data_IF_464017422322
#
_entry.id   IF_464017422322
#
_cell.length_a   1.000
_cell.length_b   1.000
_cell.length_c   1.000
_cell.angle_alpha   90.00
_cell.angle_beta   90.00
_cell.angle_gamma   90.00
#
_symmetry.space_group_name_H-M   'P 1'
#
loop_
_entity.id
_entity.type
_entity.pdbx_description
1 polymer ?
#
# COMPACT_ATOMS: atom_id res chain seq x y z
N UNK A 1 -22.66 53.58 13.13
CA UNK A 1 -23.66 53.09 12.62
C UNK A 1 -23.18 52.29 11.12
N UNK A 2 -21.98 51.48 10.50
CA UNK A 2 -21.51 51.19 9.40
C UNK A 2 -22.54 50.05 8.67
N UNK A 3 -22.67 50.64 7.53
CA UNK A 3 -23.75 49.50 6.59
C UNK A 3 -22.58 48.37 6.26
N UNK A 4 -23.06 47.31 6.39
CA UNK A 4 -22.37 45.94 5.86
C UNK A 4 -23.05 46.04 4.70
N UNK A 5 -21.82 46.22 3.36
CA UNK A 5 -22.54 45.85 2.17
C UNK A 5 -22.71 44.51 2.05
N UNK A 6 -23.80 44.05 1.53
CA UNK A 6 -24.71 42.39 0.78
C UNK A 6 -23.81 42.55 -0.70
N UNK A 7 -23.21 41.46 -0.78
CA UNK A 7 -22.58 41.40 -2.13
C UNK A 7 -23.62 40.46 -2.65
N UNK A 8 -24.03 40.26 -3.66
CA UNK A 8 -25.52 40.22 -5.01
C UNK A 8 -24.64 38.95 -5.94
N UNK A 9 -25.15 38.76 -6.39
CA UNK A 9 -24.47 37.41 -7.46
C UNK A 9 -24.84 38.74 -8.92
N UNK A 10 -24.63 38.28 -10.06
CA UNK A 10 -24.76 39.02 -11.19
C UNK A 10 -26.16 39.25 -11.99
N UNK A 11 -27.13 38.17 -10.54
CA UNK A 11 -28.82 38.38 -10.87
C UNK A 11 -29.63 38.91 -9.99
N UNK A 12 -28.54 39.78 -9.21
CA UNK A 12 -29.45 40.36 -7.96
C UNK A 12 -29.61 39.53 -6.92
N UNK A 13 -29.35 38.33 -6.32
CA UNK A 13 -29.79 38.03 -5.22
C UNK A 13 -28.61 37.31 -4.40
N UNK A 14 -28.63 37.88 -3.28
CA UNK A 14 -27.92 37.54 -1.89
C UNK A 14 -26.99 36.68 -2.40
N UNK A 15 -25.39 36.55 -1.90
CA UNK A 15 -24.74 35.46 -2.21
C UNK A 15 -24.91 35.19 -0.66
N UNK A 16 -25.89 34.22 -0.08
CA UNK A 16 -25.66 33.37 1.21
C UNK A 16 -24.78 33.66 1.34
N UNK A 17 -23.70 33.49 2.21
CA UNK A 17 -22.59 32.83 2.46
C UNK A 17 -22.84 31.32 2.88
N UNK A 18 -22.16 30.26 2.06
CA UNK A 18 -21.89 29.35 2.55
C UNK A 18 -21.68 29.10 4.10
N UNK A 19 -23.38 28.51 4.88
CA UNK A 19 -23.16 27.86 5.77
C UNK A 19 -21.87 27.67 6.45
N UNK A 20 -21.30 28.62 8.05
CA UNK A 20 -19.67 28.24 8.20
C UNK A 20 -19.99 26.78 8.94
N UNK A 21 -19.13 26.17 8.14
CA UNK A 21 -19.13 24.20 8.64
C UNK A 21 -19.31 24.61 10.15
N UNK A 22 -20.56 23.36 10.46
CA UNK A 22 -20.77 23.62 12.21
C UNK A 22 -19.89 23.39 13.38
N UNK A 23 -19.43 24.72 13.81
CA UNK A 23 -18.78 25.05 14.40
C UNK A 23 -18.59 23.64 15.44
N UNK A 24 -17.54 23.50 15.57
CA UNK A 24 -17.14 22.03 16.30
C UNK A 24 -17.20 22.45 18.02
N UNK A 25 -18.72 22.40 18.19
CA UNK A 25 -19.09 22.53 19.59
C UNK A 25 -19.71 21.58 20.37
N UNK A 26 -19.68 20.18 19.99
CA UNK A 26 -19.98 19.00 19.87
C UNK A 26 -18.49 18.96 21.12
N UNK A 27 -18.60 18.84 22.32
CA UNK A 27 -17.78 18.05 23.19
C UNK A 27 -17.50 16.69 22.79
N UNK A 28 -16.62 16.55 22.54
CA UNK A 28 -16.21 15.04 22.34
C UNK A 28 -15.96 14.49 23.72
N UNK A 29 -16.61 13.47 23.98
CA UNK A 29 -17.04 12.80 25.05
C UNK A 29 -15.37 12.19 26.02
N UNK A 30 -14.39 12.30 24.95
CA UNK A 30 -13.01 11.76 25.16
C UNK A 30 -12.07 13.44 25.41
N UNK A 31 -12.84 14.37 25.17
CA UNK A 31 -11.96 15.85 26.11
C UNK A 31 -11.22 16.34 24.97
N UNK A 32 -10.96 17.90 25.25
CA UNK A 32 -10.33 18.80 24.37
C UNK A 32 -8.74 17.95 23.91
N UNK A 33 -8.46 16.95 24.63
CA UNK A 33 -7.04 16.61 24.32
C UNK A 33 -6.66 15.66 22.97
N UNK A 34 -8.18 15.70 22.04
CA UNK A 34 -8.20 15.38 20.61
C UNK A 34 -7.91 16.62 19.85
N UNK A 35 -7.61 17.61 20.43
CA UNK A 35 -8.06 18.69 19.14
C UNK A 35 -6.62 19.12 19.08
N UNK A 36 -6.01 18.94 20.49
CA UNK A 36 -4.30 19.74 20.52
C UNK A 36 -3.47 18.99 19.14
N UNK A 37 -3.30 19.16 17.96
CA UNK A 37 -2.12 18.36 17.62
C UNK A 37 -1.17 18.84 17.96
N UNK A 38 -0.14 18.10 19.22
CA UNK A 38 0.99 18.79 19.76
C UNK A 38 1.81 19.19 18.34
N UNK A 39 2.25 20.32 17.92
CA UNK A 39 3.25 20.73 17.04
C UNK A 39 4.76 21.58 17.47
N UNK A 40 4.98 19.62 17.95
CA UNK A 40 6.69 19.85 18.18
C UNK A 40 7.46 20.21 17.25
N UNK A 41 8.67 20.46 17.02
CA UNK A 41 9.85 20.32 16.02
C UNK A 41 9.59 18.98 16.07
N UNK A 42 9.94 17.98 17.13
CA UNK A 42 10.03 16.43 16.76
C UNK A 42 8.55 16.00 16.64
N UNK A 43 8.03 15.79 15.44
CA UNK A 43 6.74 15.34 15.06
C UNK A 43 6.54 13.95 15.79
N UNK A 44 6.39 13.26 16.82
CA UNK A 44 5.92 12.07 17.40
C UNK A 44 4.10 12.11 16.38
N UNK A 45 3.86 10.86 16.67
CA UNK A 45 2.29 10.55 16.10
C UNK A 45 1.59 11.16 17.23
N UNK A 46 0.18 11.78 17.01
CA UNK A 46 -0.31 12.01 18.14
C UNK A 46 -0.28 10.51 19.39
N UNK A 47 -0.14 11.19 20.49
CA UNK A 47 -0.45 10.57 21.86
C UNK A 47 -1.57 9.66 21.61
N UNK A 48 -2.00 8.38 21.58
CA UNK A 48 -2.87 7.99 22.10
C UNK A 48 -2.55 6.69 22.78
N UNK A 49 -3.68 6.76 23.64
CA UNK A 49 -3.12 5.23 24.48
C UNK A 49 -2.96 3.74 23.77
N UNK A 50 -1.72 3.02 24.50
CA UNK A 50 -1.00 2.10 23.39
C UNK A 50 -1.84 0.98 24.09
N UNK A 51 -3.14 0.58 22.94
CA UNK A 51 -3.72 -0.32 23.37
C UNK A 51 -3.67 -1.53 22.10
N UNK A 52 -4.01 -2.95 23.10
CA UNK A 52 -4.28 -3.94 22.06
C UNK A 52 -5.93 -4.33 21.91
N UNK A 53 -6.26 -4.25 21.08
CA UNK A 53 -7.49 -4.19 19.64
C UNK A 53 -8.07 -5.02 19.27
N UNK A 54 -9.16 -5.45 18.85
CA UNK A 54 -9.56 -6.75 18.08
C UNK A 54 -9.96 -5.90 16.88
N UNK A 55 -9.47 -5.20 15.91
CA UNK A 55 -10.21 -4.28 14.91
C UNK A 55 -9.56 -5.02 13.56
N UNK A 56 -10.69 -4.42 12.56
CA UNK A 56 -10.44 -4.56 11.01
C UNK A 56 -9.36 -3.62 10.50
N UNK A 57 -9.07 -4.48 9.33
CA UNK A 57 -7.84 -3.92 8.30
C UNK A 57 -8.46 -2.35 8.30
N UNK A 58 -9.37 -1.84 8.05
CA UNK A 58 -9.53 -0.74 7.78
C UNK A 58 -10.11 0.33 8.92
N UNK A 59 -10.15 0.15 10.61
CA UNK A 59 -9.90 0.60 11.97
C UNK A 59 -8.35 0.53 12.03
N UNK A 60 -7.66 -0.69 11.45
CA UNK A 60 -6.19 -0.33 11.84
C UNK A 60 -5.44 0.66 11.31
N UNK A 61 -5.78 0.95 9.63
CA UNK A 61 -5.26 2.04 9.21
C UNK A 61 -5.85 3.51 9.41
N UNK A 62 -7.02 3.88 9.96
CA UNK A 62 -7.94 4.71 10.45
C UNK A 62 -6.72 4.84 11.60
N UNK A 63 -6.88 3.76 12.36
CA UNK A 63 -6.08 4.61 13.78
C UNK A 63 -4.67 4.44 13.71
N UNK A 64 -3.63 4.50 12.45
CA UNK A 64 -2.50 5.08 11.98
C UNK A 64 -2.84 6.43 11.32
N UNK A 65 -3.43 6.42 10.55
CA UNK A 65 -3.99 7.87 10.00
C UNK A 65 -4.24 8.97 11.45
N UNK A 66 -5.31 8.12 12.38
CA UNK A 66 -5.16 9.20 13.14
C UNK A 66 -3.79 9.77 14.16
N UNK A 67 -3.10 8.95 14.35
CA UNK A 67 -1.67 9.44 14.94
C UNK A 67 -0.80 10.14 13.98
N UNK A 68 -1.25 10.27 12.85
CA UNK A 68 0.16 10.50 11.81
C UNK A 68 -0.14 12.14 11.44
N UNK A 69 -1.31 13.01 11.97
CA UNK A 69 -1.44 14.14 11.79
C UNK A 69 -1.46 14.85 10.07
N UNK A 70 -2.27 14.07 9.76
CA UNK A 70 -3.10 14.18 8.54
C UNK A 70 -3.87 15.47 8.23
N UNK A 71 -3.34 16.49 6.97
CA UNK A 71 -3.50 17.29 7.14
C UNK A 71 -5.05 17.62 6.11
N UNK A 72 -5.09 16.33 4.70
CA UNK A 72 -5.97 16.38 3.72
C UNK A 72 -5.89 14.68 3.14
N UNK A 73 -6.99 14.14 3.35
CA UNK A 73 -7.62 13.54 2.64
C UNK A 73 -8.50 13.16 1.37
N UNK A 74 -8.14 12.30 0.64
CA UNK A 74 -9.50 13.02 -0.57
C UNK A 74 -9.41 11.08 -1.13
N UNK A 75 -10.53 10.79 -1.49
CA UNK A 75 -10.56 9.62 -1.84
C UNK A 75 -12.20 9.49 -2.81
N UNK A 76 -11.95 8.49 -3.83
CA UNK A 76 -13.53 8.12 -4.73
C UNK A 76 -14.02 6.67 -4.18
N UNK A 77 -15.05 7.02 -3.18
CA UNK A 77 -15.36 5.39 -2.95
C UNK A 77 -15.70 4.44 -4.23
N UNK A 78 -14.58 3.57 -3.45
CA UNK A 78 -14.84 2.15 -4.79
C UNK A 78 -14.55 1.17 -3.35
N UNK A 79 -15.57 0.22 -3.52
CA UNK A 79 -15.54 -1.13 -2.75
C UNK A 79 -14.41 -1.95 -2.74
N UNK A 80 -13.70 -2.47 -1.87
CA UNK A 80 -13.74 -2.92 -0.38
C UNK A 80 -13.30 -1.44 0.25
N UNK A 81 -12.51 -0.51 -0.50
CA UNK A 81 -11.92 0.53 0.31
C UNK A 81 -12.72 1.62 1.32
N UNK A 82 -14.38 1.96 0.78
CA UNK A 82 -15.20 2.75 0.71
C UNK A 82 -15.20 2.68 2.25
N UNK A 83 -15.32 1.66 3.20
CA UNK A 83 -15.00 1.78 4.53
C UNK A 83 -13.78 2.36 5.07
N UNK A 84 -12.63 2.53 4.90
CA UNK A 84 -11.57 2.98 5.37
C UNK A 84 -12.21 4.67 5.05
N UNK A 85 -12.39 5.12 4.00
CA UNK A 85 -12.82 6.46 3.67
C UNK A 85 -13.58 7.08 4.84
N UNK A 86 -14.73 6.16 5.04
CA UNK A 86 -15.79 6.66 5.90
C UNK A 86 -15.05 6.49 7.14
N UNK A 87 -14.41 5.61 7.73
CA UNK A 87 -13.51 5.97 9.37
C UNK A 87 -12.82 7.36 9.13
N UNK A 88 -12.18 7.66 8.18
CA UNK A 88 -11.29 8.91 7.92
C UNK A 88 -12.26 9.97 7.98
N UNK A 89 -13.59 9.97 7.21
CA UNK A 89 -14.15 10.96 7.47
C UNK A 89 -14.86 11.06 8.82
N UNK A 90 -14.89 10.09 9.77
CA UNK A 90 -15.12 10.48 11.01
C UNK A 90 -13.55 11.05 12.15
N UNK A 91 -12.65 10.85 11.36
CA UNK A 91 -11.51 11.70 11.89
C UNK A 91 -11.68 13.09 11.74
N UNK A 92 -12.42 13.00 10.35
CA UNK A 92 -12.15 14.71 9.99
C UNK A 92 -13.22 15.30 11.26
N UNK A 93 -14.69 14.59 11.31
CA UNK A 93 -15.51 15.48 12.08
C UNK A 93 -14.82 15.33 13.54
N UNK A 94 -14.07 14.60 13.92
CA UNK A 94 -13.04 14.49 15.26
C UNK A 94 -12.50 15.49 15.79
N UNK A 95 -11.59 15.92 14.34
CA UNK A 95 -10.69 17.33 14.11
C UNK A 95 -9.39 16.39 13.70
N UNK A 96 -8.97 15.09 13.47
CA UNK A 96 -7.98 14.42 13.45
C UNK A 96 -6.93 14.85 11.98
N UNK A 97 -7.53 15.31 11.21
CA UNK A 97 -7.91 15.16 9.57
C UNK A 97 -8.30 16.45 9.46
N UNK A 98 -7.79 17.65 8.88
CA UNK A 98 -7.76 18.71 8.93
C UNK A 98 -9.07 18.88 7.69
N UNK A 99 -8.39 17.94 6.45
CA UNK A 99 -9.37 18.55 4.99
C UNK A 99 -9.66 17.58 4.77
N UNK A 100 -11.20 17.04 4.62
CA UNK A 100 -11.52 15.53 4.12
C UNK A 100 -12.73 16.11 2.50
N UNK A 101 -12.26 14.73 1.30
CA UNK A 101 -13.06 15.50 0.11
C UNK A 101 -13.20 14.28 -0.61
N UNK A 102 -14.03 14.04 -0.55
CA UNK A 102 -15.09 12.97 -2.02
C UNK A 102 -14.59 13.38 -2.98
N UNK A 103 -13.62 12.86 -4.05
CA UNK A 103 -13.36 13.13 -5.44
C UNK A 103 -14.78 12.45 -6.27
N UNK A 104 -14.84 12.93 -7.38
CA UNK A 104 -15.61 12.28 -8.08
C UNK A 104 -15.25 11.65 -8.90
N UNK A 105 -13.49 11.24 -9.22
CA UNK A 105 -13.13 10.07 -9.87
C UNK A 105 -11.77 10.19 -9.68
N UNK A 106 -11.18 8.75 -9.88
CA UNK A 106 -9.35 8.63 -9.53
C UNK A 106 -8.35 9.46 -9.70
N UNK A 107 -8.82 10.19 -10.93
CA UNK A 107 -7.73 10.79 -11.78
C UNK A 107 -7.85 12.13 -11.16
N UNK A 108 -8.62 12.64 -10.46
CA UNK A 108 -8.93 14.11 -10.05
C UNK A 108 -8.86 14.17 -8.90
N UNK A 109 -8.95 12.55 -7.90
CA UNK A 109 -8.46 12.27 -6.50
C UNK A 109 -6.63 12.39 -6.76
N UNK A 110 -6.12 11.47 -7.31
CA UNK A 110 -4.71 11.26 -7.89
C UNK A 110 -4.07 13.10 -7.69
N UNK A 111 -4.68 13.60 -9.22
CA UNK A 111 -3.99 15.07 -9.07
C UNK A 111 -4.14 16.31 -7.89
N UNK A 112 -5.71 15.97 -6.90
CA UNK A 112 -5.67 16.48 -6.28
C UNK A 112 -4.35 16.47 -4.84
N UNK A 113 -4.35 14.88 -4.59
CA UNK A 113 -3.07 14.49 -3.51
C UNK A 113 -1.77 15.10 -4.10
N UNK A 114 -1.57 15.16 -5.15
CA UNK A 114 -0.08 15.90 -5.95
C UNK A 114 -0.16 17.24 -5.74
N UNK A 115 -1.35 17.88 -5.83
CA UNK A 115 -1.32 19.37 -5.28
C UNK A 115 -1.36 19.88 -3.80
N UNK A 116 -1.63 19.29 -2.81
CA UNK A 116 -1.79 18.62 -1.45
C UNK A 116 -0.35 18.55 -1.34
N UNK A 117 0.36 17.55 -1.34
CA UNK A 117 1.25 17.20 -1.17
C UNK A 117 2.41 18.48 -1.83
N UNK A 118 2.78 19.11 -2.70
CA UNK A 118 3.25 19.94 -3.73
C UNK A 118 2.70 21.60 -2.22
N UNK A 119 1.67 21.32 -1.89
CA UNK A 119 1.21 22.60 -0.87
C UNK A 119 2.47 22.64 0.23
N UNK A 120 2.67 21.24 0.28
CA UNK A 120 3.92 20.87 1.87
C UNK A 120 2.94 20.36 2.81
N UNK A 121 1.68 20.12 2.49
CA UNK A 121 0.44 19.45 3.55
C UNK A 121 0.31 17.78 3.19
N UNK A 122 0.54 17.46 4.34
CA UNK A 122 0.98 16.01 4.77
C UNK A 122 -0.53 14.88 4.49
N UNK A 123 -0.42 14.03 3.04
CA UNK A 123 -2.02 13.61 1.99
C UNK A 123 -1.71 11.75 2.56
N UNK A 124 -3.00 11.75 2.64
CA UNK A 124 -3.42 10.58 2.54
C UNK A 124 -4.83 9.67 1.06
N UNK A 125 -4.57 8.88 0.61
CA UNK A 125 -5.63 8.52 -0.20
C UNK A 125 -5.68 7.19 -0.09
N UNK A 126 -6.82 6.71 -0.29
CA UNK A 126 -7.08 5.01 -0.77
C UNK A 126 -7.76 4.85 -1.97
N UNK A 127 -7.84 3.40 -2.70
CA UNK A 127 -8.35 3.31 -4.03
C UNK A 127 -8.43 1.76 -3.72
N UNK A 128 -8.86 1.33 -5.07
CA UNK A 128 -8.97 -0.25 -4.70
C UNK A 128 -9.18 -0.63 -6.41
N UNK A 129 -8.58 -2.03 -6.45
CA UNK A 129 -8.96 -2.42 -8.55
C UNK A 129 -8.80 -1.58 -9.91
N UNK A 130 -10.19 -1.60 -10.02
CA UNK A 130 -10.29 -0.68 -11.03
C UNK A 130 -9.71 0.56 -10.97
N UNK A 131 -9.92 1.06 -9.62
CA UNK A 131 -9.87 2.44 -9.30
C UNK A 131 -8.54 2.99 -9.32
N UNK A 132 -7.78 1.93 -8.75
CA UNK A 132 -5.74 1.66 -9.09
C UNK A 132 -5.51 2.42 -10.66
N UNK A 133 -6.29 1.41 -11.38
CA UNK A 133 -5.55 1.25 -12.90
C UNK A 133 -6.34 2.86 -13.41
N UNK A 134 -7.29 3.19 -13.41
CA UNK A 134 -7.66 4.70 -13.18
C UNK A 134 -6.81 5.91 -13.09
N UNK A 135 -6.58 5.60 -11.93
CA UNK A 135 -5.79 6.71 -11.20
C UNK A 135 -3.93 6.56 -11.58
N UNK A 136 -3.54 5.54 -12.56
CA UNK A 136 -2.39 5.30 -12.73
C UNK A 136 -1.30 6.25 -13.18
N UNK A 137 -1.60 6.64 -14.01
CA UNK A 137 -1.28 8.10 -14.60
C UNK A 137 -0.91 8.83 -13.38
N UNK A 138 -1.94 9.55 -12.64
CA UNK A 138 -1.56 10.29 -11.64
C UNK A 138 -0.43 9.29 -10.75
N UNK A 139 -0.51 8.35 -10.05
CA UNK A 139 0.11 7.88 -8.97
C UNK A 139 1.46 7.65 -9.66
N UNK A 140 1.68 7.37 -10.95
CA UNK A 140 3.08 6.69 -11.65
C UNK A 140 3.83 8.02 -11.88
N UNK A 141 3.14 9.62 -11.80
CA UNK A 141 3.94 10.81 -11.71
C UNK A 141 4.14 11.29 -10.17
N UNK A 142 3.92 10.60 -9.41
CA UNK A 142 4.19 11.79 -7.91
C UNK A 142 5.41 10.70 -8.05
N UNK A 143 6.13 9.87 -8.22
CA UNK A 143 8.18 9.96 -7.77
C UNK A 143 8.95 10.74 -8.27
N UNK A 144 8.28 10.83 -9.47
CA UNK A 144 8.54 11.62 -10.81
C UNK A 144 8.79 13.35 -10.16
N UNK A 145 7.67 13.66 -9.38
CA UNK A 145 7.37 14.73 -8.76
C UNK A 145 8.52 15.00 -6.91
N UNK A 146 8.55 13.92 -6.93
CA UNK A 146 9.08 13.84 -5.46
C UNK A 146 7.87 14.05 -4.89
N UNK A 147 6.73 13.64 -4.17
CA UNK A 147 5.41 13.76 -3.39
C UNK A 147 5.25 12.80 -2.52
N UNK A 148 5.34 13.39 -1.42
CA UNK A 148 5.27 12.57 -0.10
C UNK A 148 3.94 12.37 0.04
N UNK A 149 3.35 11.15 0.05
CA UNK A 149 2.00 10.98 0.15
C UNK A 149 1.97 9.42 0.61
N UNK A 150 1.26 9.05 1.57
CA UNK A 150 0.57 7.66 1.64
C UNK A 150 -0.78 7.19 1.12
N UNK A 151 -0.69 5.80 0.34
CA UNK A 151 -1.52 5.25 -1.04
C UNK A 151 -2.18 4.33 0.17
N UNK A 152 -3.81 3.57 0.08
CA UNK A 152 -3.27 2.40 0.47
C UNK A 152 -4.29 2.00 -0.43
N UNK A 153 -4.10 0.70 -1.04
CA UNK A 153 -4.46 -0.18 -2.34
C UNK A 153 -5.28 -1.65 -1.51
N UNK A 154 -6.51 -1.42 -1.96
CA UNK A 154 -7.17 -2.60 -1.22
C UNK A 154 -7.25 -3.38 -2.60
N UNK A 155 -6.49 -4.21 -2.62
CA UNK A 155 -6.77 -5.01 -4.13
C UNK A 155 -7.62 -6.22 -4.19
N UNK A 156 -8.30 -6.16 -5.34
CA UNK A 156 -9.41 -6.67 -6.25
C UNK A 156 -9.29 -6.67 -7.32
N UNK A 157 -10.13 -7.77 -7.98
CA UNK A 157 -9.99 -8.03 -9.42
C UNK A 157 -10.31 -6.97 -10.42
N UNK A 158 -8.97 -6.39 -11.15
CA UNK A 158 -8.92 -5.08 -12.17
C UNK A 158 -10.36 -5.09 -13.17
N UNK A 159 -10.55 -6.27 -13.33
CA UNK A 159 -11.03 -6.08 -15.14
C UNK A 159 -11.99 -6.95 -15.08
N UNK A 160 -13.11 -7.34 -15.91
CA UNK A 160 -14.38 -8.06 -16.49
C UNK A 160 -13.62 -9.94 -16.53
N UNK A 161 -14.52 -10.72 -15.99
CA UNK A 161 -15.79 -10.44 -14.97
C UNK A 161 -15.31 -9.88 -13.66
N UNK A 162 -16.25 -8.46 -13.53
CA UNK A 162 -15.93 -8.07 -12.07
C UNK A 162 -15.95 -8.90 -10.54
N UNK A 163 -15.14 -8.49 -9.62
CA UNK A 163 -15.55 -9.39 -8.40
C UNK A 163 -14.87 -8.07 -7.42
N UNK A 164 -15.02 -8.07 -5.92
CA UNK A 164 -15.34 -7.34 -5.28
C UNK A 164 -14.13 -7.91 -4.41
N UNK A 165 -13.50 -9.18 -4.70
CA UNK A 165 -12.98 -10.26 -3.71
C UNK A 165 -11.81 -9.69 -4.24
N UNK A 166 -10.55 -10.22 -2.88
CA UNK A 166 -9.21 -10.14 -3.27
C UNK A 166 -8.62 -11.27 -4.86
N UNK A 167 -7.79 -9.87 -5.51
CA UNK A 167 -6.74 -10.43 -6.42
C UNK A 167 -5.64 -9.10 -6.39
N UNK A 168 -4.30 -9.89 -6.76
CA UNK A 168 -3.25 -8.67 -6.12
C UNK A 168 -2.85 -8.24 -7.45
N UNK A 169 -3.26 -8.82 -8.96
CA UNK A 169 -3.06 -7.67 -9.92
C UNK A 169 -2.41 -6.57 -10.41
N UNK A 170 -3.43 -5.59 -9.33
CA UNK A 170 -2.79 -4.20 -9.61
C UNK A 170 -1.68 -3.93 -8.87
N UNK A 171 -1.36 -4.99 -7.89
CA UNK A 171 0.25 -4.29 -7.16
C UNK A 171 0.94 -4.37 -8.02
N UNK A 172 1.08 -5.45 -9.28
CA UNK A 172 2.00 -5.49 -10.57
C UNK A 172 2.44 -4.07 -10.83
N UNK A 173 1.06 -3.72 -11.15
CA UNK A 173 1.47 -2.25 -11.88
C UNK A 173 1.83 -1.11 -11.11
N UNK A 174 1.95 -0.87 -10.39
CA UNK A 174 2.70 -0.06 -9.03
C UNK A 174 4.21 -0.36 -8.78
N UNK A 175 4.42 -2.17 -8.85
CA UNK A 175 5.96 -2.01 -9.06
C UNK A 175 6.87 -0.89 -9.59
N UNK A 176 6.50 -0.71 -10.79
CA UNK A 176 7.37 0.17 -11.49
C UNK A 176 7.46 1.45 -11.64
N UNK A 177 6.40 1.86 -10.83
CA UNK A 177 5.96 3.42 -10.93
C UNK A 177 7.29 4.24 -9.95
N UNK A 178 8.41 3.52 -9.02
CA UNK A 178 8.81 4.72 -8.39
C UNK A 178 8.83 4.66 -7.34
N UNK A 179 7.52 4.57 -6.64
CA UNK A 179 7.15 4.89 -5.22
C UNK A 179 8.09 3.48 -4.08
N UNK A 180 7.34 3.42 -3.13
CA UNK A 180 7.99 2.68 -1.84
C UNK A 180 6.41 1.77 -1.81
N UNK A 181 6.42 0.55 -1.75
CA UNK A 181 5.26 -0.32 -1.79
C UNK A 181 5.49 -1.34 -0.98
N UNK A 182 4.36 -1.74 0.23
CA UNK A 182 4.50 -2.05 1.30
C UNK A 182 3.46 -3.15 0.64
N UNK A 183 3.22 -4.64 1.53
CA UNK A 183 1.91 -5.64 1.33
C UNK A 183 1.71 -6.36 2.34
N UNK A 184 0.90 -5.50 2.83
CA UNK A 184 0.55 -6.09 4.41
C UNK A 184 -0.21 -7.86 4.27
N UNK A 185 0.39 -8.43 5.15
CA UNK A 185 -0.59 -9.72 5.51
C UNK A 185 -1.93 -9.53 6.39
N UNK A 186 -2.27 -8.43 7.30
CA UNK A 186 -2.57 -8.89 7.99
C UNK A 186 -3.25 -6.75 8.56
N UNK A 187 -4.32 -7.11 9.94
CA UNK A 187 -4.67 -5.82 10.43
C UNK A 187 -3.63 -5.29 11.36
N UNK A 188 -2.68 -5.73 12.03
CA UNK A 188 -0.92 -4.94 12.26
C UNK A 188 -0.29 -4.65 11.28
N UNK A 189 0.04 -5.30 10.11
CA UNK A 189 1.21 -4.98 9.00
C UNK A 189 0.10 -3.84 8.57
N UNK A 190 -1.27 -3.83 8.46
CA UNK A 190 -2.41 -2.19 8.02
C UNK A 190 -1.75 -1.13 9.03
N UNK A 191 -1.57 -1.18 9.76
CA UNK A 191 -1.63 -0.02 11.17
C UNK A 191 0.44 0.03 10.50
N UNK A 192 0.90 -0.93 11.12
CA UNK A 192 2.40 -0.33 10.97
C UNK A 192 2.80 0.02 9.71
N UNK A 193 2.42 -0.36 9.03
CA UNK A 193 3.03 0.41 7.17
C UNK A 193 2.27 1.90 6.87
N UNK A 194 1.19 1.98 7.26
CA UNK A 194 0.54 3.36 7.12
C UNK A 194 1.48 4.26 7.97
N UNK A 195 1.25 3.47 9.58
CA UNK A 195 2.52 4.46 10.11
C UNK A 195 3.82 5.06 9.48
N UNK A 196 4.45 3.66 9.83
CA UNK A 196 5.70 3.74 8.63
C UNK A 196 6.04 4.59 7.58
N UNK A 197 5.19 4.22 6.80
CA UNK A 197 4.76 5.03 5.25
C UNK A 197 4.73 6.98 5.51
N UNK A 198 4.23 6.97 6.26
CA UNK A 198 3.93 8.26 6.66
C UNK A 198 5.86 9.27 6.99
N UNK A 199 5.96 8.19 7.97
CA UNK A 199 7.57 8.61 8.10
C UNK A 199 8.64 8.46 6.96
N UNK A 200 8.64 7.44 6.82
CA UNK A 200 9.51 7.27 5.40
C UNK A 200 9.10 7.65 4.41
N UNK A 201 8.42 7.95 3.53
CA UNK A 201 7.61 9.23 2.53
C UNK A 201 8.15 10.82 2.76
N UNK A 202 8.60 10.97 4.21
CA UNK A 202 8.79 12.70 4.00
C UNK A 202 10.28 12.87 4.45
N UNK A 203 10.86 11.74 4.89
CA UNK A 203 12.05 11.51 5.10
C UNK A 203 13.12 12.34 4.13
N UNK A 204 14.09 13.19 4.32
CA UNK A 204 14.55 14.23 3.22
C UNK A 204 15.68 13.42 2.32
N UNK A 205 16.05 12.92 2.37
CA UNK A 205 16.54 11.90 1.77
C UNK A 205 15.83 10.49 0.77
N UNK A 206 14.81 10.21 1.07
CA UNK A 206 13.95 9.59 0.03
C UNK A 206 12.50 10.61 -0.37
N UNK A 207 11.93 11.18 0.44
CA UNK A 207 10.81 12.20 -0.47
C UNK A 207 9.91 11.60 -1.77
N UNK A 208 9.72 10.31 -1.19
CA UNK A 208 8.77 9.43 -2.33
C UNK A 208 6.96 9.40 -2.01
N UNK A 209 6.25 8.49 -2.56
CA UNK A 209 5.08 8.40 -1.97
C UNK A 209 5.33 6.57 -1.56
N UNK A 210 4.12 6.50 -0.58
CA UNK A 210 4.63 5.08 0.15
C UNK A 210 3.35 4.23 -0.29
N UNK A 211 3.08 3.23 -1.23
CA UNK A 211 1.69 3.00 -1.18
C UNK A 211 1.78 1.32 -0.21
N UNK A 212 0.20 0.93 0.44
CA UNK A 212 0.42 -0.03 0.94
C UNK A 212 -1.13 -0.64 0.83
N UNK A 213 -0.35 -1.72 -0.15
CA UNK A 213 -0.94 -3.07 -0.79
C UNK A 213 -2.04 -3.49 0.34
N UNK A 214 -2.61 -4.03 0.33
CA UNK A 214 -4.02 -5.01 1.65
C UNK A 214 -4.84 -5.54 0.47
N UNK A 215 -5.17 -7.48 0.98
CA UNK A 215 -5.94 -7.89 0.12
C UNK A 215 -7.38 -7.20 0.75
N UNK A 216 -8.18 -6.94 -0.31
CA UNK A 216 -9.41 -6.66 -0.02
C UNK A 216 -10.46 -7.79 0.88
N UNK A 217 -11.51 -7.39 1.59
CA UNK A 217 -11.99 -8.30 2.87
C UNK A 217 -11.35 -9.09 3.82
N UNK A 218 -10.33 -9.96 2.90
CA UNK A 218 -9.43 -10.65 3.68
C UNK A 218 -8.40 -9.72 4.75
N UNK A 219 -8.27 -8.76 4.43
CA UNK A 219 -7.49 -7.92 5.85
C UNK A 219 -8.24 -6.81 5.93
N UNK A 220 -8.73 -6.09 5.08
CA UNK A 220 -9.36 -5.11 5.14
C UNK A 220 -10.78 -5.01 6.21
N UNK A 221 -11.82 -6.02 6.03
CA UNK A 221 -13.01 -6.27 6.62
C UNK A 221 -12.74 -7.57 7.45
N UNK A 222 -11.89 -8.08 7.88
CA UNK A 222 -11.43 -9.23 8.91
C UNK A 222 -11.27 -8.26 10.32
N UNK A 223 -11.53 -9.27 11.41
CA UNK A 223 -10.44 -8.64 12.50
C UNK A 223 -9.62 -9.06 12.77
N UNK A 224 -8.98 -8.46 13.25
CA UNK A 224 -7.43 -9.02 14.14
C UNK A 224 -7.15 -8.26 15.32
N UNK A 225 -6.16 -9.11 16.12
CA UNK A 225 -5.60 -8.32 17.21
C UNK A 225 -4.22 -7.15 16.86
N UNK A 226 -4.67 -5.65 16.97
CA UNK A 226 -3.32 -4.74 16.80
C UNK A 226 -2.95 -4.22 17.86
N UNK A 227 -1.24 -4.18 18.05
CA UNK A 227 -1.25 -3.43 19.15
C UNK A 227 -0.52 -2.06 18.37
N UNK A 228 -1.36 -1.14 18.76
CA UNK A 228 -0.92 0.52 18.86
C UNK A 228 0.20 0.67 19.17
N UNK A 229 1.29 0.83 18.60
CA UNK A 229 2.41 1.07 19.58
C UNK A 229 3.23 1.75 18.43
N UNK A 230 3.55 3.07 19.05
CA UNK A 230 4.15 4.14 18.15
C UNK A 230 6.04 3.44 17.67
N UNK A 231 6.37 2.49 18.14
CA UNK A 231 7.76 2.45 18.47
C UNK A 231 8.68 3.14 18.58
N UNK A 232 8.58 4.09 18.79
CA UNK A 232 9.53 5.43 18.39
C UNK A 232 9.46 6.18 17.46
N UNK A 233 8.75 5.62 16.68
CA UNK A 233 8.57 6.19 15.43
C UNK A 233 8.52 7.90 15.35
N UNK A 234 9.12 8.73 14.56
CA UNK A 234 8.82 10.25 14.71
C UNK A 234 8.74 10.36 13.31
N UNK A 235 7.62 11.22 13.36
CA UNK A 235 7.13 12.26 11.90
C UNK A 235 8.48 12.88 11.78
N UNK A 236 9.03 13.00 10.24
CA UNK A 236 9.63 14.15 10.55
C UNK A 236 9.25 15.39 10.47
N UNK A 237 9.83 16.35 10.70
CA UNK A 237 9.33 17.76 10.96
C UNK A 237 9.03 18.53 9.47
N UNK A 238 7.77 19.12 8.52
CA UNK A 238 7.60 19.28 7.84
C UNK A 238 8.54 20.56 6.91
N UNK A 239 9.54 21.41 7.71
CA UNK A 239 10.11 22.01 6.51
C UNK A 239 11.17 21.01 6.16
N UNK A 240 11.80 20.00 6.95
CA UNK A 240 12.80 18.88 6.35
C UNK A 240 12.51 18.65 5.00
N UNK A 241 11.69 17.98 4.85
CA UNK A 241 10.97 17.72 3.02
C UNK A 241 10.77 18.62 2.01
N UNK A 242 10.21 19.80 2.49
CA UNK A 242 9.56 21.29 2.27
C UNK A 242 11.08 21.85 1.55
N UNK A 243 12.48 21.78 2.25
CA UNK A 243 13.04 21.88 2.02
C UNK A 243 14.30 21.10 0.60
N UNK A 244 13.48 19.67 0.83
CA UNK A 244 14.29 19.12 -0.55
C UNK A 244 13.49 18.91 -1.74
N UNK A 245 11.61 19.35 -1.78
CA UNK A 245 11.41 19.58 -2.70
C UNK A 245 10.92 21.16 -2.84
N UNK A 246 10.75 21.89 -3.97
CA UNK A 246 9.89 23.27 -3.67
C UNK A 246 8.91 22.89 -3.57
N UNK A 247 7.89 23.75 -2.50
CA UNK A 247 6.79 24.05 -2.32
C UNK A 247 6.25 24.79 -2.71
N UNK A 248 4.84 24.65 -3.13
CA UNK A 248 4.08 25.89 -3.29
C UNK A 248 3.34 26.65 -2.56
N UNK A 249 4.30 28.43 -2.34
CA UNK A 249 4.06 29.12 -1.21
C UNK A 249 3.68 30.52 -2.01
N UNK A 250 2.37 30.65 -1.58
CA UNK A 250 2.27 32.11 -2.39
C UNK A 250 2.53 33.23 -1.77
N UNK A 251 3.35 33.30 -0.64
CA UNK A 251 3.54 34.33 -0.06
C UNK A 251 5.29 34.68 -0.90
N UNK A 252 5.85 33.29 -0.76
CA UNK A 252 7.53 32.99 -1.29
C UNK A 252 7.34 32.04 -2.37
N UNK A 253 6.84 32.18 -3.52
CA UNK A 253 6.65 31.24 -4.43
C UNK A 253 8.16 30.72 -4.80
N UNK A 254 8.66 29.68 -5.15
CA UNK A 254 9.86 28.99 -5.55
C UNK A 254 10.17 30.55 -6.95
N UNK A 255 11.58 30.31 -7.05
CA UNK A 255 12.22 30.87 -8.40
C UNK A 255 11.89 30.24 -9.20
N UNK A 256 12.21 28.60 -8.92
CA UNK A 256 11.70 27.68 -10.38
C UNK A 256 10.57 26.41 -9.78
N UNK A 257 9.54 26.58 -10.15
CA UNK A 257 8.70 25.48 -10.37
C UNK A 257 9.38 24.60 -11.11
N UNK A 258 10.49 24.28 -11.65
CA UNK A 258 10.60 23.84 -12.92
C UNK A 258 11.81 22.69 -12.17
N UNK A 259 12.20 22.50 -11.11
CA UNK A 259 13.17 21.50 -11.11
C UNK A 259 11.90 19.42 -10.92
N UNK A 260 10.80 19.71 -11.04
CA UNK A 260 9.94 18.56 -11.11
C UNK A 260 9.76 18.53 -12.63
N UNK A 261 9.72 19.33 -13.53
CA UNK A 261 9.23 19.26 -15.27
C UNK A 261 10.40 20.05 -15.44
N UNK A 262 11.59 19.43 -15.84
CA UNK A 262 12.40 20.63 -16.42
C UNK A 262 11.57 20.97 -18.03
N UNK A 263 11.40 21.93 -18.61
CA UNK A 263 11.20 21.98 -19.66
C UNK A 263 12.00 22.13 -21.08
N UNK A 264 11.48 20.94 -21.68
CA UNK A 264 12.41 20.63 -23.09
C UNK A 264 12.80 21.11 -23.88
N UNK A 265 13.82 22.15 -23.38
CA UNK A 265 14.65 22.68 -24.82
C UNK A 265 15.32 21.91 -25.86
N UNK A 266 15.88 20.96 -25.57
CA UNK A 266 15.99 20.16 -26.59
C UNK A 266 15.75 18.63 -26.42
N UNK A 267 15.70 18.36 -27.23
CA UNK A 267 15.85 16.08 -26.98
C UNK A 267 16.90 15.62 -26.27
N UNK A 268 18.30 16.29 -26.50
CA UNK A 268 19.07 15.52 -26.10
C UNK A 268 19.37 16.23 -24.53
N UNK A 269 18.53 17.32 -23.95
CA UNK A 269 18.76 17.64 -22.87
C UNK A 269 17.47 16.80 -22.44
N UNK A 270 16.48 16.62 -22.85
CA UNK A 270 15.20 15.76 -22.13
C UNK A 270 16.23 14.54 -22.06
N UNK A 271 16.53 14.07 -22.70
CA UNK A 271 17.35 12.16 -22.60
C UNK A 271 17.96 12.37 -21.12
N UNK A 272 18.93 13.32 -21.27
CA UNK A 272 19.84 13.19 -19.81
C UNK A 272 18.95 13.67 -18.39
N UNK A 273 18.08 14.33 -18.74
CA UNK A 273 17.69 14.92 -17.37
C UNK A 273 16.93 13.70 -16.69
N UNK A 274 15.79 13.50 -17.94
CA UNK A 274 14.98 11.74 -17.54
C UNK A 274 15.55 11.08 -16.88
N UNK A 275 16.82 10.40 -17.57
CA UNK A 275 17.98 9.69 -17.17
C UNK A 275 18.34 9.93 -15.87
N UNK A 276 18.67 10.61 -15.32
CA UNK A 276 19.12 10.92 -14.08
C UNK A 276 18.67 11.20 -13.29
N UNK A 277 17.02 12.15 -13.41
CA UNK A 277 15.96 12.04 -12.41
C UNK A 277 15.45 10.52 -12.15
N UNK A 278 15.13 9.25 -13.33
CA UNK A 278 14.98 8.13 -13.11
C UNK A 278 16.09 7.38 -12.22
N UNK A 279 17.30 7.46 -12.29
CA UNK A 279 18.58 6.98 -11.52
C UNK A 279 17.95 7.63 -9.79
N UNK A 280 17.76 9.03 -9.49
CA UNK A 280 17.67 9.46 -8.28
C UNK A 280 16.53 8.78 -8.04
N UNK A 281 15.23 8.86 -8.87
CA UNK A 281 13.89 8.38 -7.99
C UNK A 281 14.23 6.65 -7.19
N UNK A 282 14.80 5.57 -8.06
CA UNK A 282 15.34 4.67 -7.83
C UNK A 282 16.46 4.24 -7.06
N UNK A 283 17.36 5.65 -6.39
CA UNK A 283 18.22 5.64 -5.96
C UNK A 283 17.32 5.81 -4.42
N UNK A 284 16.44 6.60 -4.45
CA UNK A 284 15.59 6.87 -3.28
C UNK A 284 14.55 5.88 -2.81
N UNK A 285 14.36 4.92 -3.41
CA UNK A 285 13.87 4.22 -3.18
C UNK A 285 14.46 3.04 -2.40
N UNK A 286 15.74 2.83 -2.64
CA UNK A 286 16.89 2.46 -2.44
C UNK A 286 17.61 2.87 -0.96
N UNK A 287 17.56 4.05 -0.67
CA UNK A 287 17.56 4.84 0.78
C UNK A 287 16.29 4.37 1.21
N UNK A 288 14.79 4.47 1.56
CA UNK A 288 14.11 3.82 2.13
C UNK A 288 14.60 2.52 3.00
N UNK A 289 15.04 1.74 2.48
CA UNK A 289 15.88 0.39 3.13
C UNK A 289 16.34 0.52 4.37
N UNK A 290 17.16 1.67 4.97
CA UNK A 290 17.76 1.85 6.37
C UNK A 290 16.86 2.16 7.64
N UNK A 291 15.25 2.87 6.71
CA UNK A 291 14.37 3.19 7.34
C UNK A 291 13.42 1.86 7.48
N UNK A 292 13.14 1.38 6.67
CA UNK A 292 12.65 -0.08 7.15
C UNK A 292 12.92 -0.48 7.90
N UNK A 293 14.79 -0.82 7.61
CA UNK A 293 14.88 -1.65 8.32
C UNK A 293 15.39 -1.88 9.98
N UNK A 294 15.19 -0.14 10.56
CA UNK A 294 14.85 0.92 11.44
C UNK A 294 13.86 0.50 12.22
N UNK A 295 12.59 0.76 11.42
CA UNK A 295 11.23 0.87 11.91
C UNK A 295 10.15 -0.44 11.70
N UNK A 296 10.52 -1.12 10.89
CA UNK A 296 9.74 -2.81 10.70
C UNK A 296 10.56 -3.82 10.43
N UNK A 297 11.83 -3.39 11.12
CA UNK A 297 12.90 -4.85 11.23
C UNK A 297 13.38 -5.68 9.53
N UNK A 298 13.09 -4.61 8.83
CA UNK A 298 13.80 -5.37 7.69
C UNK A 298 12.43 -5.32 6.40
N UNK A 299 12.59 -6.02 5.52
CA UNK A 299 12.05 -5.88 3.88
C UNK A 299 11.12 -7.15 3.74
N UNK A 300 11.55 -8.31 4.47
CA UNK A 300 11.38 -9.14 4.59
C UNK A 300 11.16 -10.01 6.43
N UNK A 301 10.81 -11.19 6.53
CA UNK A 301 10.94 -12.31 7.85
C UNK A 301 10.91 -13.28 7.16
N UNK A 302 11.85 -14.27 8.06
CA UNK A 302 12.03 -14.94 7.52
C UNK A 302 12.06 -16.05 8.90
N UNK A 303 11.47 -17.66 8.66
CA UNK A 303 10.63 -18.41 9.64
C UNK A 303 11.36 -19.88 8.77
N UNK A 304 12.38 -20.63 10.20
CA UNK A 304 12.29 -21.96 9.45
C UNK A 304 13.20 -21.66 8.23
N UNK A 305 14.12 -21.36 7.91
CA UNK A 305 14.56 -20.97 6.67
C UNK A 305 16.26 -21.89 6.96
N UNK A 306 16.16 -21.79 7.81
CA UNK A 306 18.26 -22.32 8.06
C UNK A 306 18.42 -23.40 7.77
N UNK A 307 17.83 -24.73 7.82
CA UNK A 307 18.06 -25.98 7.35
C UNK A 307 16.78 -26.14 6.60
N UNK A 308 15.96 -25.27 5.57
CA UNK A 308 15.01 -25.53 5.08
C UNK A 308 15.87 -26.18 3.67
N UNK A 309 14.58 -27.13 3.09
CA UNK A 309 15.06 -27.62 1.79
C UNK A 309 14.02 -27.26 0.42
N UNK A 310 12.88 -26.74 1.43
CA UNK A 310 11.92 -26.16 0.14
C UNK A 310 11.58 -24.67 1.09
N UNK A 311 11.39 -23.82 0.37
CA UNK A 311 11.18 -22.38 0.78
C UNK A 311 9.86 -21.86 0.18
N UNK A 312 9.17 -21.42 1.28
CA UNK A 312 7.33 -20.81 0.70
C UNK A 312 7.82 -19.49 0.95
N UNK A 313 7.65 -18.51 -0.44
CA UNK A 313 8.02 -17.02 -0.35
C UNK A 313 6.84 -16.45 -0.69
N UNK A 314 5.90 -15.80 0.51
CA UNK A 314 4.40 -15.49 -0.18
C UNK A 314 4.82 -13.92 0.90
N UNK A 315 3.68 -13.07 0.04
CA UNK A 315 3.28 -11.42 0.38
C UNK A 315 2.03 -11.54 0.68
N UNK A 316 1.66 -10.42 1.26
CA UNK A 316 0.40 -9.94 1.90
C UNK A 316 -0.42 -11.51 2.46
N UNK A 317 -1.81 -11.59 2.58
CA UNK A 317 -2.58 -12.65 2.88
C UNK A 317 -2.14 -13.81 2.85
N UNK A 318 -1.52 -14.65 2.00
CA UNK A 318 -1.20 -15.55 1.15
C UNK A 318 0.01 -15.90 2.28
N UNK A 319 0.73 -15.15 2.98
CA UNK A 319 2.10 -15.29 4.15
C UNK A 319 0.84 -16.15 5.26
N UNK A 320 -0.16 -15.44 5.56
CA UNK A 320 -1.01 -16.37 6.88
C UNK A 320 -1.44 -17.75 6.47
N UNK A 321 -1.89 -18.15 5.20
CA UNK A 321 -2.00 -19.43 4.73
C UNK A 321 -0.41 -20.19 4.76
N UNK A 322 0.43 -19.81 3.83
CA UNK A 322 1.51 -20.19 4.04
C UNK A 322 2.46 -20.43 5.02
N UNK A 323 2.15 -19.92 6.31
CA UNK A 323 2.41 -20.01 7.73
C UNK A 323 2.06 -21.71 7.72
N UNK A 324 0.72 -21.96 7.96
CA UNK A 324 0.18 -22.98 8.49
C UNK A 324 0.73 -24.12 7.63
N UNK A 325 1.13 -23.50 6.14
CA UNK A 325 1.21 -24.94 5.07
C UNK A 325 2.88 -25.52 5.41
N UNK A 326 3.59 -24.38 6.44
CA UNK A 326 4.64 -24.85 6.76
C UNK A 326 4.66 -25.84 7.88
N UNK A 327 3.80 -25.31 8.62
CA UNK A 327 3.39 -26.69 9.83
C UNK A 327 3.07 -27.61 9.21
N UNK A 328 2.28 -27.99 8.63
CA UNK A 328 1.69 -28.70 8.09
C UNK A 328 2.41 -30.07 7.18
N UNK A 329 3.28 -29.33 6.35
CA UNK A 329 4.64 -30.00 5.92
C UNK A 329 5.72 -30.40 7.15
N UNK A 330 6.09 -29.61 8.20
CA UNK A 330 7.02 -30.12 8.64
C UNK A 330 5.96 -31.59 9.86
N UNK A 331 4.95 -31.60 10.35
CA UNK A 331 4.37 -32.30 10.56
C UNK A 331 4.21 -34.09 9.62
N UNK A 332 4.63 -33.41 8.59
CA UNK A 332 5.06 -34.94 7.82
C UNK A 332 7.12 -34.98 7.40
N UNK A 333 7.33 -34.40 8.56
CA UNK A 333 8.88 -34.52 8.02
C UNK A 333 9.47 -33.77 7.25
N UNK A 334 8.87 -33.04 6.71
CA UNK A 334 9.10 -31.83 5.50
C UNK A 334 9.92 -30.79 6.00
N UNK A 335 11.47 -30.47 5.57
CA UNK A 335 12.39 -29.70 5.95
C UNK A 335 11.61 -28.04 5.34
N UNK A 336 10.90 -27.63 5.59
CA UNK A 336 10.01 -26.16 5.14
C UNK A 336 10.46 -25.14 6.13
N UNK A 337 10.82 -23.91 4.81
CA UNK A 337 10.42 -22.64 5.47
C UNK A 337 9.57 -21.76 4.88
N UNK A 338 9.78 -20.73 5.62
CA UNK A 338 8.46 -19.30 5.50
C UNK A 338 9.50 -18.01 5.21
N UNK A 339 9.69 -17.52 3.69
CA UNK A 339 9.72 -16.17 3.87
C UNK A 339 8.55 -15.28 3.28
N UNK A 340 8.49 -14.22 4.30
CA UNK A 340 7.48 -13.49 3.89
C UNK A 340 7.93 -11.75 3.30
N UNK A 341 7.64 -11.21 2.09
CA UNK A 341 8.19 -10.42 1.37
C UNK A 341 7.15 -9.19 2.18
N UNK A 342 7.81 -8.25 2.62
CA UNK A 342 6.89 -7.06 3.61
C UNK A 342 7.10 -5.83 2.58
N UNK A 343 8.27 -5.41 1.86
CA UNK A 343 8.32 -4.54 1.14
C UNK A 343 8.75 -4.97 -0.56
N UNK A 344 7.59 -5.02 -1.43
CA UNK A 344 7.83 -4.97 -2.71
C UNK A 344 8.55 -3.86 -3.64
N UNK A 345 8.83 -2.84 -2.79
CA UNK A 345 9.97 -1.65 -3.38
C UNK A 345 10.92 -1.18 -2.03
N UNK A 346 11.69 -0.59 -2.06
CA UNK A 346 12.72 -1.49 -2.18
C UNK A 346 12.20 -3.55 -2.32
N UNK A 347 13.22 -4.01 -3.72
CA UNK A 347 12.75 -5.65 -3.22
C UNK A 347 14.08 -5.93 -2.01
N UNK A 348 13.34 -7.31 -1.55
CA UNK A 348 14.46 -7.63 -0.85
C UNK A 348 15.66 -8.74 -1.15
N UNK A 349 15.93 -8.38 -2.58
CA UNK A 349 16.71 -9.09 -3.74
C UNK A 349 18.66 -9.86 -3.03
N UNK A 350 19.07 -8.80 -2.03
CA UNK A 350 19.70 -9.15 -1.63
C UNK A 350 19.61 -10.37 -0.21
N UNK A 351 18.58 -10.26 0.35
CA UNK A 351 18.26 -11.42 1.69
C UNK A 351 17.74 -12.40 0.90
N UNK A 352 17.00 -12.34 -0.30
CA UNK A 352 16.83 -13.65 -1.07
C UNK A 352 17.27 -14.50 -1.94
N UNK A 353 19.07 -13.72 -2.02
CA UNK A 353 20.10 -14.62 -2.82
C UNK A 353 20.35 -15.02 -1.27
N UNK A 354 20.70 -14.87 -0.40
CA UNK A 354 21.51 -15.20 0.68
C UNK A 354 20.67 -16.17 1.43
N UNK A 355 19.14 -16.50 1.80
CA UNK A 355 18.81 -16.74 2.45
C UNK A 355 18.10 -18.33 1.70
N UNK A 356 18.00 -18.08 -0.03
CA UNK A 356 17.71 -19.10 -0.99
C UNK A 356 18.58 -19.60 -1.59
N UNK A 357 20.14 -19.55 -0.87
CA UNK A 357 21.39 -20.51 -1.55
C UNK A 357 21.38 -21.43 -1.30
N UNK A 358 21.00 -22.18 -0.18
CA UNK A 358 21.06 -24.05 -0.44
C UNK A 358 19.28 -24.49 -0.55
N UNK A 359 18.49 -23.66 -0.62
CA UNK A 359 17.07 -24.60 -0.96
C UNK A 359 17.32 -25.18 -2.03
N UNK A 360 16.55 -25.78 -2.51
CA UNK A 360 16.08 -27.28 -3.83
C UNK A 360 15.13 -26.85 -3.92
N UNK A 361 14.29 -26.30 -3.67
CA UNK A 361 12.67 -25.68 -4.34
C UNK A 361 12.43 -25.00 -3.67
N UNK A 362 11.77 -24.18 -4.56
CA UNK A 362 10.99 -22.43 -4.15
C UNK A 362 9.37 -22.54 -4.49
N UNK A 363 8.65 -22.57 -3.43
CA UNK A 363 7.26 -22.19 -4.13
C UNK A 363 6.45 -21.13 -3.58
N UNK A 364 5.72 -20.19 -4.86
CA UNK A 364 5.73 -18.92 -4.46
C UNK A 364 3.62 -18.53 -4.30
N UNK A 365 3.21 -18.71 -3.46
CA UNK A 365 1.38 -18.34 -3.65
C UNK A 365 1.24 -17.65 -3.92
N UNK A 366 0.43 -17.25 -4.85
CA UNK A 366 -0.44 -16.02 -5.08
C UNK A 366 -1.58 -15.90 -5.28
N UNK A 367 -2.30 -14.22 -4.97
CA UNK A 367 -3.74 -14.33 -5.29
C UNK A 367 -3.60 -13.50 -6.62
N UNK A 368 -3.22 -13.77 -7.61
CA UNK A 368 -3.35 -13.71 -8.72
C UNK A 368 -2.84 -14.65 -10.21
N UNK A 369 -3.67 -14.48 -11.13
CA UNK A 369 -3.23 -15.37 -12.19
C UNK A 369 -1.61 -15.01 -12.88
N UNK A 370 -1.18 -14.28 -12.55
CA UNK A 370 0.17 -13.82 -13.65
C UNK A 370 1.16 -14.21 -12.71
N UNK A 371 1.37 -14.28 -11.57
CA UNK A 371 2.25 -15.24 -10.72
C UNK A 371 3.59 -13.88 -10.51
N UNK A 372 3.22 -12.52 -10.50
CA UNK A 372 4.24 -11.55 -10.61
C UNK A 372 5.63 -11.36 -9.50
N UNK A 373 5.12 -11.70 -8.37
CA UNK A 373 6.04 -12.20 -6.83
C UNK A 373 6.66 -13.48 -7.44
N UNK A 374 6.10 -14.78 -7.93
CA UNK A 374 7.57 -15.57 -8.42
C UNK A 374 8.22 -15.41 -9.85
N UNK A 375 7.90 -14.26 -10.34
CA UNK A 375 8.54 -13.42 -11.57
C UNK A 375 9.87 -11.97 -10.79
N UNK A 376 9.21 -11.76 -9.65
CA UNK A 376 10.35 -10.91 -9.02
C UNK A 376 11.35 -11.68 -8.11
N UNK A 377 11.09 -12.83 -7.70
CA UNK A 377 12.14 -13.75 -7.08
C UNK A 377 12.74 -14.67 -7.99
N UNK A 378 12.44 -14.90 -9.32
CA UNK A 378 13.28 -15.67 -10.08
C UNK A 378 14.05 -14.33 -10.55
N UNK A 379 13.95 -13.63 -10.73
CA UNK A 379 14.57 -12.38 -11.37
C UNK A 379 15.94 -11.73 -9.94
N UNK A 380 15.07 -11.97 -9.08
CA UNK A 380 16.04 -11.71 -7.89
C UNK A 380 17.39 -12.92 -7.22
N UNK A 381 16.80 -13.93 -7.50
CA UNK A 381 18.03 -14.88 -6.82
C UNK A 381 18.36 -15.64 -8.35
N UNK A 382 18.23 -14.88 -9.76
CA UNK A 382 19.50 -15.64 -10.74
C UNK A 382 20.78 -15.80 -11.00
N UNK A 383 21.43 -16.94 -10.89
CA UNK A 383 22.68 -16.79 -10.75
C UNK A 383 23.31 -16.84 -9.50
N UNK A 384 22.70 -17.19 -8.40
CA UNK A 384 22.38 -17.09 -7.06
C UNK A 384 22.09 -17.99 -6.28
N UNK A 385 20.78 -18.96 -7.18
CA UNK A 385 20.35 -20.20 -6.44
C UNK A 385 20.26 -20.92 -7.48
N UNK A 386 20.27 -22.22 -7.28
CA UNK A 386 19.81 -23.15 -8.47
C UNK A 386 18.48 -24.15 -7.92
N UNK A 387 17.53 -23.57 -7.38
CA UNK A 387 16.38 -23.94 -6.72
C UNK A 387 15.37 -23.91 -7.68
N UNK A 388 14.52 -25.23 -8.35
CA UNK A 388 13.66 -25.03 -8.86
C UNK A 388 12.65 -23.82 -8.08
N UNK A 389 12.05 -23.51 -8.91
CA UNK A 389 10.24 -22.47 -8.53
C UNK A 389 9.91 -22.56 -9.30
N UNK A 390 8.00 -23.19 -8.52
CA UNK A 390 7.12 -23.03 -8.48
C UNK A 390 6.61 -22.03 -8.18
N UNK A 391 5.97 -21.28 -9.36
CA UNK A 391 4.83 -20.32 -9.27
C UNK A 391 3.49 -20.95 -9.19
N UNK A 392 3.29 -21.44 -7.80
CA UNK A 392 1.78 -21.74 -7.72
C UNK A 392 1.65 -22.18 -5.99
N UNK A 393 0.61 -22.21 -5.06
CA UNK A 393 -0.73 -22.16 -5.81
C UNK A 393 -1.31 -20.80 -6.12
N UNK A 394 -2.08 -20.58 -7.48
CA UNK A 394 -2.41 -19.13 -7.99
C UNK A 394 -4.31 -19.33 -7.98
N UNK A 395 -4.23 -18.51 -6.88
CA UNK A 395 -5.60 -18.18 -6.42
C UNK A 395 -5.87 -16.86 -7.20
N UNK A 396 -6.87 -16.79 -8.29
CA UNK A 396 -7.58 -15.03 -8.36
C UNK A 396 -8.95 -15.39 -8.37
N UNK A 397 -9.75 -14.34 -9.18
CA UNK A 397 -10.96 -14.00 -9.50
C UNK A 397 -11.76 -14.02 -7.64
N UNK A 398 -11.00 -13.62 -6.49
CA UNK A 398 -11.77 -13.58 -5.20
C UNK A 398 -12.09 -15.25 -4.08
N UNK A 399 -11.40 -15.98 -4.94
CA UNK A 399 -11.24 -17.07 -3.70
C UNK A 399 -10.32 -17.24 -2.88
N UNK A 400 -10.46 -17.79 -2.05
CA UNK A 400 -10.23 -18.21 -0.56
C UNK A 400 -8.73 -18.88 -1.53
N UNK A 401 -7.44 -19.15 -0.73
CA UNK A 401 -6.46 -20.09 -0.77
C UNK A 401 -6.38 -21.22 0.36
N UNK A 402 -7.34 -22.35 0.28
CA UNK A 402 -6.80 -23.67 0.92
C UNK A 402 -5.51 -23.69 1.15
N UNK A 403 -4.93 -24.19 2.56
CA UNK A 403 -3.91 -24.45 2.97
C UNK A 403 -3.13 -25.75 2.74
N UNK A 404 -3.93 -26.52 1.82
CA UNK A 404 -3.79 -27.87 1.39
C UNK A 404 -2.92 -27.61 0.19
N UNK A 405 -3.76 -26.52 -0.58
CA UNK A 405 -3.42 -26.44 -1.96
C UNK A 405 -1.28 -25.81 -1.68
N UNK A 406 -1.18 -25.19 -1.18
CA UNK A 406 -0.17 -25.05 -1.10
C UNK A 406 0.76 -26.43 -0.65
N UNK A 407 0.37 -27.11 0.45
CA UNK A 407 1.06 -28.22 0.92
C UNK A 407 0.74 -29.01 -0.44
N UNK A 408 -0.19 -29.47 -0.98
CA UNK A 408 0.02 -30.29 -2.68
C UNK A 408 1.08 -29.53 -3.10
N UNK A 409 1.24 -28.45 -3.80
CA UNK A 409 2.44 -28.03 -4.75
C UNK A 409 3.96 -28.26 -4.12
N UNK A 410 3.74 -27.89 -2.39
CA UNK A 410 5.40 -28.23 -1.53
C UNK A 410 5.70 -30.50 -2.20
N UNK A 411 4.47 -30.82 -1.98
CA UNK A 411 4.87 -32.40 -2.25
C UNK A 411 4.93 -32.53 -3.23
N UNK A 412 4.17 -32.05 -4.42
CA UNK A 412 4.66 -32.54 -5.12
C UNK A 412 6.02 -31.77 -5.94
N UNK A 413 6.24 -30.41 -5.93
CA UNK A 413 7.50 -30.01 -6.22
C UNK A 413 8.57 -31.05 -5.29
N UNK A 414 8.52 -31.55 -4.68
CA UNK A 414 9.52 -32.81 -4.19
C UNK A 414 9.47 -34.12 -4.61
N UNK A 415 8.36 -34.52 -4.54
CA UNK A 415 8.22 -35.75 -5.27
C UNK A 415 8.61 -35.74 -6.59
N UNK A 416 8.82 -34.48 -7.81
CA UNK A 416 8.75 -34.57 -9.10
C UNK A 416 7.37 -35.22 -9.67
N UNK A 417 6.36 -35.42 -9.15
CA UNK A 417 4.77 -35.70 -9.65
C UNK A 417 4.33 -34.50 -10.09
N UNK A 418 3.69 -34.44 -11.27
CA UNK A 418 2.44 -33.36 -11.27
C UNK A 418 1.33 -33.09 -10.25
N UNK A 419 1.35 -31.91 -9.51
CA UNK A 419 0.10 -31.82 -9.25
C UNK A 419 -1.04 -32.25 -9.85
N UNK A 420 -1.38 -33.09 -9.55
CA UNK A 420 -2.79 -33.17 -9.93
C UNK A 420 -3.73 -31.94 -9.27
N UNK A 421 -3.93 -31.10 -10.22
CA UNK A 421 -5.22 -30.18 -10.45
C UNK A 421 -6.45 -30.52 -9.93
N UNK A 422 -6.57 -31.09 -8.64
CA UNK A 422 -7.79 -31.33 -7.88
C UNK A 422 -8.11 -29.65 -7.36
N UNK A 423 -7.20 -28.48 -7.56
CA UNK A 423 -7.53 -27.39 -7.17
C UNK A 423 -8.38 -26.74 -7.59
N UNK A 424 -8.03 -26.62 -9.07
CA UNK A 424 -9.56 -26.01 -10.15
C UNK A 424 -10.47 -26.75 -10.28
N UNK A 425 -11.07 -27.86 -9.83
CA UNK A 425 -12.50 -28.25 -9.82
C UNK A 425 -12.54 -28.02 -7.83
N UNK A 426 -12.20 -27.85 -6.96
CA UNK A 426 -12.37 -27.93 -5.58
C UNK A 426 -12.37 -26.00 -5.57
N UNK A 427 -11.54 -25.12 -5.92
CA UNK A 427 -11.88 -23.90 -6.45
C UNK A 427 -12.85 -23.46 -6.60
N UNK A 428 -13.62 -24.01 -7.76
CA UNK A 428 -14.69 -23.78 -8.89
C UNK A 428 -16.29 -24.13 -8.02
N UNK A 429 -15.90 -24.65 -6.78
CA UNK A 429 -16.84 -24.88 -5.98
C UNK A 429 -17.94 -26.26 -6.79
N UNK A 430 -16.63 -27.34 -7.13
CA UNK A 430 -17.93 -28.27 -7.72
C UNK A 430 -18.09 -28.14 -9.39
N UNK A 431 -17.53 -26.85 -10.13
CA UNK A 431 -17.90 -26.62 -11.34
C UNK A 431 -16.81 -27.52 -12.31
N UNK A 432 -17.39 -28.50 -13.30
CA UNK A 432 -16.74 -28.88 -14.04
C UNK A 432 -16.02 -28.23 -15.02
N UNK A 433 -14.22 -28.11 -15.10
CA UNK A 433 -13.56 -27.18 -15.92
C UNK A 433 -14.39 -27.44 -17.50
N UNK A 434 -14.65 -28.73 -17.67
CA UNK A 434 -15.38 -29.33 -19.49
C UNK A 434 -16.81 -28.31 -19.51
N UNK A 435 -17.12 -28.18 -18.45
CA UNK A 435 -18.72 -27.45 -18.53
C UNK A 435 -18.59 -25.75 -18.40
N UNK A 436 -17.28 -25.43 -18.01
CA UNK A 436 -16.92 -23.78 -18.18
C UNK A 436 -16.29 -23.91 -19.54
N UNK A 437 -15.36 -24.58 -19.88
CA UNK A 437 -14.80 -24.87 -21.53
C UNK A 437 -16.26 -25.04 -22.79
N UNK A 438 -17.40 -25.56 -22.38
CA UNK A 438 -18.52 -25.60 -23.12
C UNK A 438 -19.47 -24.49 -23.25
N UNK A 439 -19.27 -24.13 -21.86
CA UNK A 439 -20.30 -23.07 -21.96
C UNK A 439 -19.35 -21.53 -22.61
N UNK A 440 -17.86 -21.01 -22.57
CA UNK A 440 -16.99 -20.36 -22.85
C UNK A 440 -17.09 -20.60 -24.64
N UNK A 441 -17.24 -21.80 -25.22
CA UNK A 441 -17.64 -21.71 -26.49
C UNK A 441 -19.00 -21.83 -26.92
N UNK A 442 -20.15 -21.80 -26.40
CA UNK A 442 -21.48 -21.31 -26.65
C UNK A 442 -21.65 -19.85 -26.38
N UNK A 443 -21.24 -19.26 -25.69
CA UNK A 443 -20.64 -18.03 -26.33
C UNK A 443 -19.68 -16.90 -27.08
#
# INVERSE_FOLDING_TARGET
MSETEVKTNPQGDPITSVAPAPSASKKDPHGEAKRQRVVTPEYMFHEAPRTKEFITGSEAAKEAIRRSNVDLAIAYPITPQSETMQLVGVLYGEGYVKEYYRGEEEVGVMAAIAGGSRAGVRCYTATAGPGTLRGLEGIASWPGHRLPAVAMFTCRVVNAPLAIQPDNIEVSYLLNCGMIVFHAENQQDMFDFTMTGFTISEMNDVTLPVGVCCDGFFVTHARGYVRMQDRGIKLPPREAWRGAVPVLDAENPPARLSRDAPVQKSTFMAYNIHAVWQQEVWAAVERSRKYIDRYMGGLLTAENVDDAEVIIIASGSAAAQSREAVRLCKEKGMKVGLIKVRSLRPFPTKELRQLCSKAKLIVVPEFNYVGWLAKEVATAIYGFSNAKIIGGPRVYGGQSMPVELIVDEVESGVSGKKSTNVAMSQIMGGVNPDEVAHFMRSI
#
